data_IF_002114751328
#
_entry.id   IF_002114751328
#
_cell.length_a   1.000
_cell.length_b   1.000
_cell.length_c   1.000
_cell.angle_alpha   90.00
_cell.angle_beta   90.00
_cell.angle_gamma   90.00
#
_symmetry.space_group_name_H-M   'P 1'
#
loop_
_entity.id
_entity.type
_entity.pdbx_description
1 polymer ?
#
# COMPACT_ATOMS: atom_id res chain seq x y z
N UNK A 1 -4.70 -5.77 13.40
CA UNK A 1 -4.85 -5.28 12.08
C UNK A 1 -4.23 -3.95 12.21
N UNK A 2 -3.17 -3.17 11.57
CA UNK A 2 -3.34 -1.23 11.51
C UNK A 2 -4.19 -1.19 10.59
N UNK A 3 -4.93 0.03 10.96
CA UNK A 3 -5.59 1.13 10.25
C UNK A 3 -4.58 2.06 9.91
N UNK A 4 -4.22 2.51 8.66
CA UNK A 4 -3.86 3.50 7.94
C UNK A 4 -4.19 4.98 8.72
N UNK A 5 -3.23 5.72 9.24
CA UNK A 5 -3.68 7.24 9.94
C UNK A 5 -3.22 7.96 8.82
N UNK A 6 -3.63 8.35 7.70
CA UNK A 6 -3.04 9.25 6.34
C UNK A 6 -4.39 9.96 6.21
N UNK A 7 -4.21 11.32 6.07
CA UNK A 7 -5.20 12.40 5.42
C UNK A 7 -5.05 12.45 3.61
N UNK A 8 -4.00 11.60 3.57
CA UNK A 8 -3.87 11.31 1.63
C UNK A 8 -3.64 10.30 1.60
N UNK A 9 -4.53 9.62 0.70
CA UNK A 9 -4.10 8.06 0.02
C UNK A 9 -4.32 8.37 -1.57
N UNK A 10 -3.49 8.14 -2.50
CA UNK A 10 -3.59 8.17 -4.08
C UNK A 10 -3.96 6.52 -4.17
N UNK A 11 -5.15 6.24 -4.90
CA UNK A 11 -5.84 5.30 -5.61
C UNK A 11 -5.55 5.35 -6.36
N UNK A 12 -4.62 3.90 -7.25
CA UNK A 12 -4.59 3.14 -8.84
C UNK A 12 -4.56 2.41 -8.67
N UNK A 13 -4.95 2.02 -10.47
CA UNK A 13 -4.96 0.24 -10.52
C UNK A 13 -3.86 0.55 -12.12
N UNK A 14 -3.19 -1.36 -11.99
CA UNK A 14 -2.70 -1.60 -12.89
C UNK A 14 -2.91 -3.07 -12.82
N UNK A 15 -3.18 -3.48 -14.38
CA UNK A 15 -3.09 -4.44 -14.92
C UNK A 15 -4.43 -5.87 -13.81
N UNK A 16 -5.42 -5.05 -13.61
CA UNK A 16 -6.61 -5.40 -12.62
C UNK A 16 -6.19 -5.20 -11.24
N UNK A 17 -4.93 -4.89 -10.39
CA UNK A 17 -4.99 -5.19 -9.59
C UNK A 17 -4.51 -3.40 -8.52
N UNK A 18 -5.61 -3.10 -7.81
CA UNK A 18 -5.36 -2.01 -6.90
C UNK A 18 -4.58 -1.86 -6.03
N UNK A 19 -3.76 -0.38 -6.09
CA UNK A 19 -2.94 0.38 -5.16
C UNK A 19 -3.19 1.42 -4.32
N UNK A 20 -2.70 1.24 -3.07
CA UNK A 20 -2.63 2.97 -2.37
C UNK A 20 -1.04 3.51 -2.26
N UNK A 21 -0.99 4.53 -2.29
CA UNK A 21 -0.10 5.52 -2.16
C UNK A 21 -0.21 6.60 -0.77
N UNK A 22 0.69 5.90 0.30
CA UNK A 22 0.02 6.49 1.40
C UNK A 22 1.69 7.68 1.91
N UNK A 23 1.57 8.49 2.14
CA UNK A 23 2.27 9.91 2.60
C UNK A 23 2.70 9.45 3.80
N UNK A 24 3.60 9.44 3.77
CA UNK A 24 4.29 9.24 6.00
C UNK A 24 4.90 10.20 6.16
N UNK A 25 4.94 10.36 7.90
CA UNK A 25 5.42 11.30 8.48
C UNK A 25 6.70 11.99 8.21
N UNK A 26 7.90 11.06 7.39
CA UNK A 26 8.92 11.91 7.00
C UNK A 26 8.74 12.05 5.59
N UNK A 27 7.98 12.35 5.20
CA UNK A 27 7.99 13.18 3.09
C UNK A 27 8.15 11.54 2.45
N UNK A 28 8.24 11.02 3.19
CA UNK A 28 8.75 9.18 2.40
C UNK A 28 6.70 8.80 2.02
N UNK A 29 6.93 7.90 1.17
CA UNK A 29 5.72 6.95 1.11
C UNK A 29 5.71 5.59 1.39
N UNK A 30 5.08 4.74 1.33
CA UNK A 30 4.55 3.77 1.32
C UNK A 30 3.47 3.51 0.36
N UNK A 31 3.76 2.12 -0.54
CA UNK A 31 2.94 1.89 -1.64
C UNK A 31 2.02 0.50 -0.94
N UNK A 32 1.15 0.37 -1.23
CA UNK A 32 0.16 -1.03 -1.09
C UNK A 32 -0.63 -1.38 -1.91
N UNK A 33 -0.55 -2.72 -2.12
CA UNK A 33 -1.63 -3.28 -2.82
C UNK A 33 -2.75 -4.28 -1.86
N UNK A 34 -4.02 -3.82 -3.01
CA UNK A 34 -5.32 -4.56 -2.05
C UNK A 34 -5.60 -5.85 -2.43
N UNK A 35 -5.56 -6.90 -1.75
CA UNK A 35 -5.84 -8.11 -1.51
C UNK A 35 -7.32 -8.62 -2.07
N UNK A 36 -7.17 -9.41 -3.04
CA UNK A 36 -8.59 -10.30 -2.77
C UNK A 36 -8.39 -11.08 -1.65
N UNK A 37 -10.14 -10.63 -1.35
CA UNK A 37 -10.68 -11.32 -0.12
C UNK A 37 -11.01 -12.68 -0.34
N UNK A 38 -10.46 -13.38 -1.58
CA UNK A 38 -10.98 -14.87 -1.50
C UNK A 38 -9.20 -15.37 -2.10
N UNK A 39 -8.18 -14.98 -1.50
CA UNK A 39 -6.87 -15.40 -1.63
C UNK A 39 -6.04 -15.10 -0.10
N UNK A 40 -5.60 -16.46 -0.07
CA UNK A 40 -5.01 -16.77 1.25
C UNK A 40 -3.77 -16.52 1.62
N UNK A 41 -3.41 -15.40 0.99
CA UNK A 41 -1.78 -15.01 1.15
C UNK A 41 -1.72 -14.76 2.72
N UNK A 42 -0.47 -15.07 3.16
CA UNK A 42 0.02 -14.74 4.55
C UNK A 42 0.89 -13.68 4.61
N UNK A 43 1.40 -12.88 5.47
CA UNK A 43 2.36 -12.50 5.76
C UNK A 43 3.40 -13.05 5.21
N UNK A 44 3.95 -14.13 5.61
CA UNK A 44 4.87 -15.04 5.34
C UNK A 44 5.11 -15.04 4.25
N UNK A 45 4.22 -15.25 3.32
CA UNK A 45 4.43 -15.81 1.57
C UNK A 45 4.82 -14.24 1.04
N UNK A 46 4.52 -13.24 1.35
CA UNK A 46 4.70 -11.71 0.94
C UNK A 46 6.48 -11.51 1.34
N UNK A 47 6.44 -12.23 2.55
CA UNK A 47 8.19 -11.69 3.03
C UNK A 47 9.04 -13.06 2.43
N UNK A 48 8.47 -13.82 1.84
CA UNK A 48 9.24 -14.85 0.75
C UNK A 48 9.27 -14.53 -0.36
N UNK A 49 8.64 -13.40 -1.56
CA UNK A 49 9.04 -12.80 -2.29
C UNK A 49 9.18 -11.74 -2.20
N UNK A 50 9.24 -10.69 -1.20
CA UNK A 50 9.94 -9.39 -1.10
C UNK A 50 11.00 -9.15 -0.33
N UNK A 51 11.97 -10.38 0.04
CA UNK A 51 13.11 -9.86 0.93
C UNK A 51 13.29 -8.59 1.70
N UNK A 52 13.41 -7.37 1.24
CA UNK A 52 12.90 -5.65 1.35
C UNK A 52 12.49 -5.78 2.50
N UNK A 53 11.07 -6.65 2.80
CA UNK A 53 10.71 -6.23 4.08
C UNK A 53 9.95 -7.23 4.75
N UNK A 54 11.47 -8.20 4.54
CA UNK A 54 11.53 -10.00 5.74
C UNK A 54 11.91 -8.61 7.11
N UNK A 55 12.75 -7.72 7.45
CA UNK A 55 12.92 -7.07 8.68
C UNK A 55 11.35 -6.50 9.34
N UNK A 56 10.52 -5.79 8.72
CA UNK A 56 9.55 -5.33 8.93
C UNK A 56 8.39 -6.20 9.85
N UNK A 57 7.99 -5.70 11.02
CA UNK A 57 7.01 -6.36 11.52
C UNK A 57 5.71 -6.95 10.82
N UNK A 58 5.07 -7.99 11.09
CA UNK A 58 4.04 -8.58 10.37
C UNK A 58 2.82 -7.71 10.28
N UNK A 59 2.60 -6.85 11.40
CA UNK A 59 1.70 -5.54 12.00
C UNK A 59 1.73 -4.64 10.93
N UNK A 60 2.92 -4.15 10.31
CA UNK A 60 3.53 -3.51 9.50
C UNK A 60 2.68 -3.62 7.84
N UNK A 61 2.86 -4.93 7.55
CA UNK A 61 2.67 -5.53 6.51
C UNK A 61 1.41 -5.36 5.93
N UNK A 62 0.11 -6.15 6.76
CA UNK A 62 -1.24 -5.91 6.43
C UNK A 62 -1.60 -4.65 7.03
N UNK A 63 -2.29 -3.87 6.68
CA UNK A 63 -2.97 -3.16 7.09
C UNK A 63 -4.79 -2.99 6.09
N UNK A 64 -5.50 -2.16 7.12
CA UNK A 64 -6.95 -1.42 6.75
C UNK A 64 -6.73 -0.29 6.11
N UNK A 65 -7.54 -0.35 4.85
CA UNK A 65 -7.68 0.22 4.26
C UNK A 65 -8.94 1.70 4.89
N UNK A 66 -8.55 2.99 5.00
CA UNK A 66 -9.87 3.33 5.56
C UNK A 66 -10.92 3.61 4.55
N UNK A 67 -12.15 3.83 5.13
CA UNK A 67 -13.46 4.21 3.83
C UNK A 67 -13.43 2.69 3.00
N UNK A 68 -12.62 1.66 2.92
CA UNK A 68 -12.66 0.64 1.93
C UNK A 68 -12.46 -0.98 2.91
N UNK A 69 -13.82 -1.00 2.67
CA UNK A 69 -13.99 -2.65 3.40
C UNK A 69 -12.83 -3.94 2.89
N UNK A 70 -11.80 -3.32 3.16
CA UNK A 70 -10.54 -4.36 2.28
C UNK A 70 -9.02 -3.72 3.15
N UNK A 71 -8.81 -5.16 2.87
CA UNK A 71 -7.36 -5.04 3.44
C UNK A 71 -5.88 -4.83 2.58
N UNK A 72 -4.70 -4.63 2.31
CA UNK A 72 -3.64 -4.18 1.73
C UNK A 72 -2.30 -4.37 1.99
N UNK A 73 -1.35 -5.14 1.90
CA UNK A 73 -0.06 -5.60 1.83
C UNK A 73 0.94 -4.47 1.27
N UNK A 74 2.05 -4.19 2.26
CA UNK A 74 2.78 -3.25 1.94
C UNK A 74 3.45 -3.82 0.53
N UNK A 75 3.46 -3.46 -0.57
CA UNK A 75 4.80 -3.29 -1.40
C UNK A 75 6.02 -2.73 -1.74
N UNK A 76 6.02 -1.56 -1.28
CA UNK A 76 7.45 -0.85 -1.37
C UNK A 76 6.99 0.11 0.11
N UNK A 77 7.87 0.00 1.10
CA UNK A 77 8.39 1.04 2.54
C UNK A 77 9.50 2.11 2.12
N UNK A 78 8.68 3.18 2.76
CA UNK A 78 9.49 4.32 2.86
C UNK A 78 10.55 4.67 1.88
N UNK A 79 9.56 4.97 0.21
CA UNK A 79 10.58 5.24 -0.79
C UNK A 79 10.26 6.55 -1.30
N UNK A 80 10.80 7.09 -1.83
CA UNK A 80 11.25 8.68 -1.81
C UNK A 80 10.29 9.28 -2.66
N UNK A 81 10.00 10.53 -3.19
CA UNK A 81 9.35 11.18 -4.42
C UNK A 81 9.37 10.67 -5.80
N UNK A 82 10.85 10.50 -6.24
CA UNK A 82 11.36 10.06 -7.49
C UNK A 82 10.59 8.74 -8.11
N UNK A 83 10.77 7.84 -6.87
CA UNK A 83 9.92 6.64 -7.15
C UNK A 83 8.85 6.52 -6.64
N UNK A 84 8.38 7.41 -6.03
CA UNK A 84 6.81 7.00 -6.04
C UNK A 84 6.27 7.87 -7.32
N UNK A 85 7.16 8.86 -7.92
CA UNK A 85 6.17 9.40 -9.11
C UNK A 85 6.56 8.49 -10.56
N UNK A 86 7.58 7.53 -10.18
CA UNK A 86 7.89 6.57 -11.20
C UNK A 86 7.17 5.30 -11.15
N UNK A 87 6.33 5.10 -9.93
CA UNK A 87 5.23 4.14 -9.97
C UNK A 87 3.85 4.54 -10.49
N UNK A 88 3.92 5.96 -9.41
CA UNK A 88 2.73 6.54 -10.42
C UNK A 88 2.39 6.41 -11.79
N UNK A 89 3.12 6.75 -12.66
CA UNK A 89 3.23 7.33 -14.07
C UNK A 89 3.01 5.76 -14.46
N UNK A 90 3.08 4.92 -14.15
CA UNK A 90 2.52 3.42 -14.52
C UNK A 90 1.28 3.10 -14.23
N UNK A 91 0.74 3.71 -13.67
CA UNK A 91 -0.99 3.48 -12.73
C UNK A 91 -1.97 4.23 -14.02
N UNK A 92 -3.61 3.78 -13.30
CA UNK A 92 -4.52 4.54 -14.40
C UNK A 92 -5.31 4.91 -13.12
N UNK A 93 -5.18 6.53 -12.93
CA UNK A 93 -5.54 7.02 -11.30
C UNK A 93 -6.76 6.98 -11.47
N UNK A 94 -7.36 6.94 -10.14
CA UNK A 94 -8.71 7.54 -9.09
C UNK A 94 -7.99 8.03 -8.19
N UNK A 95 -8.17 9.60 -7.59
CA UNK A 95 -7.74 10.31 -6.85
C UNK A 95 -9.18 9.95 -6.04
N UNK A 96 -8.62 9.30 -4.58
CA UNK A 96 -9.51 9.20 -3.66
C UNK A 96 -9.69 10.57 -2.51
N UNK A 97 -10.18 11.61 -2.36
CA UNK A 97 -10.15 12.36 -1.42
C UNK A 97 -10.86 11.92 0.28
N UNK A 98 -10.15 11.32 1.01
CA UNK A 98 -10.55 11.02 2.55
C UNK A 98 -10.68 12.46 3.09
N UNK A 99 -11.48 12.95 3.20
CA UNK A 99 -12.15 13.94 4.11
C UNK A 99 -12.23 13.42 5.66
N UNK A 100 -11.21 13.98 6.42
CA UNK A 100 -11.09 13.48 7.83
C UNK A 100 -12.85 14.29 8.50
#
# INVERSE_FOLDING_TARGET
MKEIQSNFIVKGYKNGNCYYIVKTDDVAYNVYQQTDPDENFTVKDYKSVLPSLKSLPDEEMIVSMPKEDCTAFLMLNHIDIQKMNLFRIGLKEEEILVNS
#
